data_IF_204404982724
#
_entry.id   IF_204404982724
#
_cell.length_a   1.000
_cell.length_b   1.000
_cell.length_c   1.000
_cell.angle_alpha   90.00
_cell.angle_beta   90.00
_cell.angle_gamma   90.00
#
_symmetry.space_group_name_H-M   'P 1'
#
loop_
_entity.id
_entity.type
_entity.pdbx_description
1 polymer ?
#
# COMPACT_ATOMS: atom_id res chain seq x y z
N UNK A 1 -46.39 -2.57 64.90
CA UNK A 1 -45.80 -0.70 64.53
C UNK A 1 -46.57 -0.63 62.84
N UNK A 2 -47.53 -0.47 62.97
CA UNK A 2 -48.04 1.27 62.32
C UNK A 2 -47.50 1.96 61.69
N UNK A 3 -46.89 2.24 60.45
CA UNK A 3 -47.77 2.91 59.54
C UNK A 3 -47.01 3.17 58.13
N UNK A 4 -47.65 3.27 57.04
CA UNK A 4 -49.36 3.34 56.58
C UNK A 4 -49.74 3.14 55.11
N UNK A 5 -51.00 3.29 54.59
CA UNK A 5 -51.45 3.52 53.59
C UNK A 5 -50.86 3.26 52.55
N UNK A 6 -51.73 2.54 51.11
CA UNK A 6 -52.80 2.97 50.51
C UNK A 6 -52.70 3.79 49.30
N UNK A 7 -52.64 3.40 47.99
CA UNK A 7 -54.19 3.38 47.05
C UNK A 7 -54.15 2.61 45.57
N UNK A 8 -55.16 2.25 45.85
CA UNK A 8 -55.77 1.25 44.14
C UNK A 8 -55.56 2.72 43.04
N UNK A 9 -55.24 2.24 41.77
CA UNK A 9 -56.01 2.95 40.60
C UNK A 9 -55.92 2.02 39.67
N UNK A 10 -56.87 1.13 38.98
CA UNK A 10 -57.64 1.23 37.79
C UNK A 10 -57.29 0.88 36.78
N UNK A 11 -57.74 -0.08 35.59
CA UNK A 11 -57.60 -0.28 34.36
C UNK A 11 -57.69 1.19 33.49
N UNK A 12 -56.25 1.32 32.62
CA UNK A 12 -56.21 1.94 31.53
C UNK A 12 -55.76 1.03 30.21
N UNK A 13 -57.18 0.81 29.54
CA UNK A 13 -56.74 0.72 28.22
C UNK A 13 -56.63 1.91 27.22
N UNK A 14 -55.15 1.49 26.85
CA UNK A 14 -54.75 2.35 25.65
C UNK A 14 -53.55 1.37 24.71
N UNK A 15 -54.91 1.26 23.12
CA UNK A 15 -53.91 1.10 21.96
C UNK A 15 -53.50 2.09 21.74
N UNK A 16 -52.19 1.86 21.74
CA UNK A 16 -50.82 3.45 20.92
C UNK A 16 -50.11 2.36 20.06
N UNK A 17 -50.52 2.24 18.49
CA UNK A 17 -49.75 2.75 17.02
C UNK A 17 -47.98 1.91 17.03
N UNK A 18 -48.04 1.50 16.47
CA UNK A 18 -46.83 1.01 15.04
C UNK A 18 -45.88 1.28 15.30
N UNK A 19 -44.79 0.34 14.68
CA UNK A 19 -43.83 1.11 14.29
C UNK A 19 -42.55 0.83 15.19
N UNK A 20 -41.63 -0.38 14.62
CA UNK A 20 -40.21 -0.93 15.10
C UNK A 20 -40.26 -1.56 14.26
N UNK A 21 -39.59 -1.42 13.34
CA UNK A 21 -38.14 -1.70 12.72
C UNK A 21 -36.78 -2.21 13.05
N UNK A 22 -36.97 -3.64 11.96
CA UNK A 22 -36.35 -4.75 11.96
C UNK A 22 -35.37 -3.80 11.21
N UNK A 23 -33.98 -3.49 11.51
CA UNK A 23 -32.66 -3.18 10.63
C UNK A 23 -32.30 -4.60 10.33
N UNK A 24 -32.35 -5.09 9.29
CA UNK A 24 -31.52 -6.20 8.54
C UNK A 24 -30.74 -5.53 8.63
N UNK A 25 -29.30 -6.04 9.00
CA UNK A 25 -27.76 -5.50 9.08
C UNK A 25 -27.43 -6.11 7.10
N UNK A 26 -27.43 -5.41 6.72
CA UNK A 26 -26.78 -5.28 5.39
C UNK A 26 -25.40 -5.69 5.17
N UNK A 27 -24.52 -7.53 5.19
CA UNK A 27 -23.27 -7.13 5.40
C UNK A 27 -22.72 -7.12 3.90
N UNK A 28 -22.04 -5.52 3.83
CA UNK A 28 -21.22 -5.60 2.03
C UNK A 28 -20.23 -6.11 2.06
N UNK A 29 -20.62 -7.61 1.45
CA UNK A 29 -19.21 -8.11 0.38
C UNK A 29 -18.79 -7.34 -0.74
N UNK A 30 -17.75 -6.66 -0.30
CA UNK A 30 -16.97 -5.89 -1.46
C UNK A 30 -16.61 -7.09 -2.13
N UNK A 31 -17.11 -7.73 -2.73
CA UNK A 31 -16.27 -8.55 -3.60
C UNK A 31 -15.72 -7.66 -4.90
N UNK A 32 -14.50 -7.95 -5.35
CA UNK A 32 -14.10 -7.27 -6.75
C UNK A 32 -15.10 -7.37 -7.99
N UNK A 33 -15.45 -6.66 -8.27
CA UNK A 33 -17.02 -6.63 -9.28
C UNK A 33 -15.94 -6.63 -10.67
N UNK A 34 -15.90 -7.82 -11.18
CA UNK A 34 -15.41 -7.65 -12.94
C UNK A 34 -16.57 -5.97 -13.31
N UNK A 35 -16.04 -5.50 -13.68
CA UNK A 35 -15.95 -4.56 -15.00
C UNK A 35 -15.96 -5.12 -16.45
N UNK A 36 -17.31 -4.85 -16.60
CA UNK A 36 -17.90 -5.85 -18.16
C UNK A 36 -17.15 -4.70 -19.32
N UNK A 37 -16.80 -5.06 -20.57
CA UNK A 37 -17.32 -3.89 -21.40
C UNK A 37 -18.58 -3.25 -21.43
N UNK A 38 -19.84 -4.13 -21.49
CA UNK A 38 -20.78 -3.37 -21.26
C UNK A 38 -21.26 -2.42 -20.56
N UNK A 39 -20.84 -2.91 -19.07
CA UNK A 39 -20.69 -1.61 -18.28
C UNK A 39 -19.96 -0.32 -18.02
N UNK A 40 -18.67 -0.88 -19.18
CA UNK A 40 -18.09 0.98 -19.58
C UNK A 40 -18.11 1.07 -20.42
N UNK A 41 -18.75 0.90 -21.85
CA UNK A 41 -19.69 1.12 -22.71
C UNK A 41 -20.79 2.62 -21.90
N UNK A 42 -21.07 1.97 -20.92
CA UNK A 42 -22.46 2.87 -20.64
C UNK A 42 -21.96 4.14 -19.76
N UNK A 43 -21.05 3.79 -19.70
CA UNK A 43 -20.19 4.74 -18.75
C UNK A 43 -19.75 6.07 -19.69
N UNK A 44 -20.55 6.96 -20.15
CA UNK A 44 -20.29 8.30 -21.05
C UNK A 44 -19.39 9.14 -19.63
N UNK A 45 -18.24 9.06 -20.37
CA UNK A 45 -17.45 9.87 -19.26
C UNK A 45 -17.62 11.45 -20.47
N UNK A 46 -17.49 12.54 -19.62
CA UNK A 46 -17.17 14.25 -19.97
C UNK A 46 -15.47 14.03 -20.44
N UNK A 47 -15.11 14.31 -21.24
CA UNK A 47 -13.90 14.63 -22.45
C UNK A 47 -12.56 13.77 -21.23
N UNK A 48 -11.75 13.62 -21.57
CA UNK A 48 -10.43 13.00 -21.45
C UNK A 48 -9.88 14.36 -20.10
N UNK A 49 -9.50 13.91 -19.18
CA UNK A 49 -8.84 15.16 -18.46
C UNK A 49 -7.24 14.75 -18.06
N UNK A 50 -6.67 15.61 -17.88
CA UNK A 50 -5.15 16.34 -17.65
C UNK A 50 -5.08 16.19 -16.51
N UNK A 51 -4.18 15.22 -16.13
CA UNK A 51 -3.85 15.38 -14.24
C UNK A 51 -2.45 15.71 -14.38
N UNK A 52 -2.24 16.51 -12.86
CA UNK A 52 -0.53 16.68 -12.61
C UNK A 52 -0.54 16.14 -11.25
N UNK A 53 0.43 14.98 -11.21
CA UNK A 53 0.60 14.51 -9.81
C UNK A 53 1.95 14.87 -9.57
N UNK A 54 2.14 15.27 -8.22
CA UNK A 54 3.49 15.49 -7.62
C UNK A 54 3.73 14.96 -6.08
N UNK A 55 4.88 13.85 -6.08
CA UNK A 55 4.52 13.27 -5.10
C UNK A 55 6.53 13.82 -4.29
N UNK A 56 5.95 14.15 -3.36
CA UNK A 56 7.02 14.43 -2.25
C UNK A 56 7.37 13.90 -1.09
N UNK A 57 8.48 13.37 -0.78
CA UNK A 57 8.78 12.54 0.57
C UNK A 57 9.46 12.86 1.28
N UNK A 58 9.89 13.16 2.23
CA UNK A 58 10.74 13.26 3.69
C UNK A 58 12.09 14.28 3.49
N UNK A 59 11.34 15.23 2.59
CA UNK A 59 12.16 16.43 2.65
C UNK A 59 11.51 18.26 2.84
N UNK A 60 12.51 19.08 3.08
CA UNK A 60 12.26 20.67 3.09
C UNK A 60 11.76 21.34 1.66
N UNK A 61 11.73 22.29 1.32
CA UNK A 61 11.25 22.82 0.31
C UNK A 61 12.42 23.52 -0.47
N UNK A 62 13.78 22.99 0.29
CA UNK A 62 15.41 22.79 -0.06
C UNK A 62 15.79 21.90 -0.55
N UNK A 63 14.86 21.30 -0.59
CA UNK A 63 15.35 19.27 -0.72
C UNK A 63 16.17 18.49 0.32
N UNK A 64 16.58 19.29 1.78
CA UNK A 64 17.13 18.39 2.28
C UNK A 64 16.30 17.87 3.47
N UNK A 65 16.89 16.10 3.60
CA UNK A 65 16.17 15.60 4.09
C UNK A 65 15.29 15.78 5.61
N UNK A 66 14.14 15.57 5.65
CA UNK A 66 13.42 16.08 7.00
C UNK A 66 12.98 14.84 6.95
N UNK A 67 13.15 14.22 8.53
CA UNK A 67 12.60 13.09 9.31
C UNK A 67 12.81 12.92 10.74
N UNK A 68 12.01 13.21 11.42
CA UNK A 68 12.18 13.64 12.79
C UNK A 68 12.60 12.36 13.20
N UNK A 69 11.76 10.54 12.86
CA UNK A 69 12.41 9.35 13.21
C UNK A 69 13.01 8.46 12.32
N UNK A 70 13.92 8.39 11.81
CA UNK A 70 14.69 7.69 10.99
C UNK A 70 14.10 6.42 10.77
N UNK A 71 13.25 5.86 11.78
CA UNK A 71 12.78 4.28 11.76
C UNK A 71 11.62 4.21 10.84
N UNK A 72 10.92 5.44 10.73
CA UNK A 72 9.61 5.87 9.79
C UNK A 72 10.03 6.17 8.51
N UNK A 73 11.53 6.69 8.25
CA UNK A 73 11.70 7.05 6.41
C UNK A 73 12.30 6.18 6.07
N UNK A 74 11.78 5.07 5.94
CA UNK A 74 12.34 4.21 5.29
C UNK A 74 11.50 2.61 4.60
N UNK A 75 11.80 1.93 3.71
CA UNK A 75 11.11 1.38 2.69
C UNK A 75 11.50 -0.20 3.05
N UNK A 76 11.11 -1.25 3.70
CA UNK A 76 11.57 -2.49 3.81
C UNK A 76 10.68 -3.43 3.04
N UNK A 77 11.56 -4.01 2.16
CA UNK A 77 10.68 -5.89 1.55
C UNK A 77 11.58 -6.82 1.76
N UNK A 78 10.40 -7.96 1.95
CA UNK A 78 11.20 -9.24 2.18
C UNK A 78 10.62 -9.99 0.96
N UNK A 79 11.76 -10.27 0.02
CA UNK A 79 11.73 -10.49 -1.28
C UNK A 79 11.59 -12.62 -0.49
N UNK A 80 10.38 -12.87 -1.44
CA UNK A 80 10.19 -13.98 -1.23
C UNK A 80 10.49 -15.05 -0.18
N UNK A 81 9.77 -14.33 1.26
CA UNK A 81 9.92 -13.93 2.82
C UNK A 81 10.94 -15.36 3.04
N UNK A 82 12.31 -14.74 2.74
CA UNK A 82 13.97 -15.29 2.69
C UNK A 82 14.22 -15.44 4.19
N UNK A 83 14.81 -15.98 4.64
CA UNK A 83 14.94 -16.54 6.27
C UNK A 83 16.82 -16.22 6.71
N UNK A 84 17.67 -16.08 7.20
CA UNK A 84 18.40 -16.05 7.73
C UNK A 84 19.40 -17.03 7.85
N UNK A 85 18.54 -18.23 8.17
CA UNK A 85 19.34 -19.36 8.11
C UNK A 85 19.23 -20.36 6.88
N UNK A 86 17.98 -19.69 5.91
CA UNK A 86 18.20 -20.54 4.60
C UNK A 86 16.65 -21.29 4.79
N UNK A 87 16.32 -21.16 5.48
CA UNK A 87 14.96 -22.01 5.41
C UNK A 87 13.47 -21.24 4.60
N UNK A 88 12.72 -21.95 4.55
CA UNK A 88 11.80 -21.69 3.75
C UNK A 88 10.02 -21.09 4.42
N UNK A 89 9.33 -20.52 4.25
CA UNK A 89 7.90 -20.87 4.25
C UNK A 89 7.02 -22.08 3.86
N UNK A 90 6.57 -22.71 4.28
CA UNK A 90 5.32 -24.13 3.69
C UNK A 90 4.27 -23.34 4.00
N UNK A 91 3.44 -24.13 3.14
CA UNK A 91 1.96 -24.38 3.25
C UNK A 91 1.06 -25.08 3.56
N UNK A 92 -0.05 -24.80 4.39
CA UNK A 92 -1.23 -26.08 4.82
C UNK A 92 -1.99 -26.79 3.53
N UNK A 93 -2.46 -27.79 4.11
CA UNK A 93 -3.09 -28.58 2.70
C UNK A 93 -4.73 -27.30 2.13
N UNK A 94 -4.41 -25.72 3.04
CA UNK A 94 -5.54 -24.94 2.37
C UNK A 94 -5.10 -24.15 1.24
N UNK A 95 -3.43 -24.44 1.55
CA UNK A 95 -3.06 -23.37 0.79
C UNK A 95 -2.45 -21.69 1.69
N UNK A 96 -2.62 -21.88 2.63
CA UNK A 96 -2.66 -20.72 3.56
C UNK A 96 -0.71 -21.02 4.13
N UNK A 97 0.11 -19.47 3.83
CA UNK A 97 1.49 -19.54 4.19
C UNK A 97 1.76 -20.13 5.46
N UNK A 98 2.89 -20.63 5.98
CA UNK A 98 3.21 -20.89 7.41
C UNK A 98 4.55 -20.57 7.34
N UNK A 99 4.98 -19.60 8.46
CA UNK A 99 5.94 -18.82 8.81
C UNK A 99 7.24 -20.11 8.90
N UNK A 100 8.49 -20.04 8.57
CA UNK A 100 9.67 -20.71 8.90
C UNK A 100 9.44 -20.65 10.91
N UNK A 101 9.39 -21.77 11.47
CA UNK A 101 9.56 -22.30 12.44
C UNK A 101 11.15 -21.88 13.60
N UNK A 102 11.88 -22.07 12.44
CA UNK A 102 13.36 -21.55 12.63
C UNK A 102 13.83 -20.44 12.75
N UNK A 103 13.51 -19.83 11.09
CA UNK A 103 13.85 -18.73 10.40
C UNK A 103 13.81 -17.47 11.09
N UNK A 104 14.35 -16.60 11.03
CA UNK A 104 14.16 -15.31 11.92
C UNK A 104 14.31 -14.49 9.82
N UNK A 105 12.81 -13.71 9.91
CA UNK A 105 12.56 -13.10 8.47
C UNK A 105 13.82 -11.67 8.40
N UNK A 106 13.86 -12.34 6.54
CA UNK A 106 15.25 -10.96 6.63
C UNK A 106 14.59 -9.80 5.35
N UNK A 107 14.88 -9.08 5.79
CA UNK A 107 14.37 -7.41 5.29
C UNK A 107 15.74 -6.86 4.40
N UNK A 108 15.06 -6.37 3.07
CA UNK A 108 15.84 -5.86 2.31
C UNK A 108 15.13 -4.06 2.86
N UNK A 109 15.94 -3.35 3.45
CA UNK A 109 15.76 -1.98 4.06
C UNK A 109 16.15 -1.12 3.80
N UNK A 110 15.48 0.17 2.53
CA UNK A 110 16.06 0.93 1.87
C UNK A 110 15.69 2.01 3.02
N UNK A 111 17.03 3.26 3.67
CA UNK A 111 17.08 3.57 4.80
C UNK A 111 17.02 5.57 4.47
N UNK A 112 16.34 6.12 4.70
CA UNK A 112 16.20 7.55 4.42
C UNK A 112 15.46 7.80 3.18
N UNK A 113 14.47 7.27 2.67
CA UNK A 113 13.79 7.54 1.30
C UNK A 113 13.33 8.72 1.75
N UNK A 114 14.00 9.67 0.40
CA UNK A 114 13.27 11.03 0.00
C UNK A 114 13.43 11.02 -1.61
N UNK A 115 12.74 12.42 -1.84
CA UNK A 115 12.35 13.12 -3.09
C UNK A 115 11.34 13.43 -3.80
N UNK A 116 11.44 14.02 -4.45
CA UNK A 116 10.24 14.54 -5.50
C UNK A 116 9.82 13.61 -7.03
N UNK A 117 8.48 12.84 -6.98
CA UNK A 117 8.47 12.22 -8.76
C UNK A 117 7.67 13.49 -8.76
N UNK A 118 7.19 14.16 -10.00
CA UNK A 118 6.80 15.14 -10.51
C UNK A 118 5.98 14.88 -12.03
N UNK A 119 4.80 14.06 -12.02
CA UNK A 119 4.14 14.03 -13.56
C UNK A 119 3.68 15.34 -13.53
N UNK A 120 4.18 15.78 -14.65
CA UNK A 120 4.22 16.88 -14.90
C UNK A 120 2.31 17.25 -15.71
N UNK A 121 2.17 16.27 -16.96
CA UNK A 121 1.06 16.17 -17.75
C UNK A 121 0.56 14.23 -17.68
N UNK A 122 -0.28 13.58 -17.40
CA UNK A 122 -1.29 12.36 -17.53
C UNK A 122 -2.19 13.03 -18.06
N UNK A 123 -2.63 12.45 -19.46
CA UNK A 123 -3.71 12.18 -20.05
C UNK A 123 -4.83 11.02 -19.70
N UNK A 124 -5.62 11.59 -19.26
CA UNK A 124 -6.67 10.43 -18.99
C UNK A 124 -7.37 10.69 -20.05
N UNK A 125 -7.74 9.34 -20.72
CA UNK A 125 -8.43 9.11 -21.70
C UNK A 125 -9.58 7.69 -22.38
N UNK A 126 -10.41 7.63 -22.61
CA UNK A 126 -11.49 6.58 -23.20
C UNK A 126 -10.81 5.84 -24.52
N UNK A 127 -10.55 4.88 -24.76
CA UNK A 127 -10.22 4.65 -26.14
C UNK A 127 -10.38 3.09 -26.21
N UNK A 128 -11.16 2.56 -27.63
CA UNK A 128 -11.42 1.02 -27.72
C UNK A 128 -9.98 0.60 -28.31
N UNK A 129 -9.67 -0.70 -28.03
CA UNK A 129 -8.37 -1.85 -28.09
C UNK A 129 -9.19 -2.74 -28.66
N UNK A 130 -8.74 -3.24 -30.34
CA UNK A 130 -9.47 -4.30 -31.23
C UNK A 130 -8.36 -5.56 -30.60
N UNK A 131 -9.04 -6.56 -29.90
CA UNK A 131 -8.38 -7.70 -30.03
C UNK A 131 -9.36 -8.59 -31.27
N UNK A 132 -8.41 -9.61 -31.83
CA UNK A 132 -9.16 -10.64 -32.53
C UNK A 132 -10.43 -10.29 -33.25
N UNK A 133 -10.53 -8.90 -33.77
CA UNK A 133 -11.78 -8.23 -34.07
C UNK A 133 -12.64 -7.85 -33.10
N UNK A 134 -12.28 -8.17 -31.89
CA UNK A 134 -13.41 -7.70 -30.37
C UNK A 134 -12.65 -6.45 -29.81
N UNK A 135 -13.93 -5.54 -30.01
CA UNK A 135 -13.54 -4.05 -29.32
C UNK A 135 -13.73 -4.20 -28.04
N UNK A 136 -12.52 -3.45 -27.34
CA UNK A 136 -12.78 -3.73 -25.67
C UNK A 136 -12.18 -2.19 -25.19
N UNK A 137 -12.93 -1.87 -24.58
CA UNK A 137 -13.20 -0.67 -24.14
C UNK A 137 -11.86 -0.14 -22.88
N UNK A 138 -10.84 0.41 -23.31
CA UNK A 138 -9.54 0.81 -22.98
C UNK A 138 -9.53 2.14 -21.79
N UNK A 139 -8.95 1.85 -20.77
CA UNK A 139 -8.17 3.46 -20.19
C UNK A 139 -7.21 3.31 -20.57
N UNK A 140 -6.74 4.98 -21.57
CA UNK A 140 -5.74 5.63 -22.22
C UNK A 140 -5.03 6.18 -21.44
N UNK A 141 -4.15 6.43 -20.66
CA UNK A 141 -2.85 6.99 -19.94
C UNK A 141 -1.88 7.23 -21.39
N UNK A 142 -2.06 9.31 -21.45
CA UNK A 142 -1.32 9.54 -22.29
C UNK A 142 -0.29 10.54 -22.10
N UNK A 143 1.38 10.00 -22.71
CA UNK A 143 2.02 10.90 -22.22
C UNK A 143 2.81 12.17 -23.09
N UNK A 144 3.49 13.39 -22.87
CA UNK A 144 3.60 14.23 -23.93
C UNK A 144 5.30 14.32 -23.47
N UNK A 145 5.77 13.93 -24.53
CA UNK A 145 7.27 14.51 -24.33
C UNK A 145 8.04 15.28 -24.20
N UNK A 146 7.21 16.36 -24.42
CA UNK A 146 7.99 18.21 -24.04
C UNK A 146 7.36 18.09 -22.15
N UNK A 147 6.39 17.38 -21.73
CA UNK A 147 6.61 17.37 -20.45
C UNK A 147 6.89 16.35 -19.36
N UNK A 148 8.11 16.17 -19.55
CA UNK A 148 8.50 15.12 -18.62
C UNK A 148 8.11 14.43 -17.54
N UNK A 149 8.19 13.44 -16.63
CA UNK A 149 8.15 13.19 -15.60
C UNK A 149 10.01 13.38 -14.83
N UNK A 150 9.51 14.39 -13.76
CA UNK A 150 10.94 14.38 -13.46
C UNK A 150 10.87 13.97 -11.96
N UNK A 151 12.12 13.46 -11.75
CA UNK A 151 12.85 12.76 -10.62
C UNK A 151 14.15 13.99 -9.80
N UNK A 152 13.30 14.19 -8.68
CA UNK A 152 14.31 15.13 -7.95
C UNK A 152 14.92 14.76 -6.77
N UNK A 153 16.52 14.68 -6.93
CA UNK A 153 16.68 13.89 -5.13
C UNK A 153 16.11 12.33 -4.73
N UNK A 154 15.33 11.68 -5.66
CA UNK A 154 14.70 10.15 -5.35
C UNK A 154 15.37 9.22 -5.09
N UNK A 155 15.56 9.35 -4.01
CA UNK A 155 16.27 7.74 -4.02
C UNK A 155 16.14 7.56 -2.37
N UNK A 156 17.21 6.76 -1.94
CA UNK A 156 17.53 6.42 -0.26
C UNK A 156 19.23 6.57 -0.03
N UNK A 157 19.44 6.95 1.28
CA UNK A 157 20.44 7.46 1.86
C UNK A 157 21.33 5.55 2.13
N UNK A 158 20.72 5.09 2.54
CA UNK A 158 21.61 3.39 2.96
C UNK A 158 20.42 2.50 2.46
N UNK A 159 21.35 0.97 2.22
CA UNK A 159 20.36 0.02 1.42
C UNK A 159 21.24 -0.92 3.04
N UNK A 160 20.53 -1.86 3.66
CA UNK A 160 21.21 -2.99 4.35
C UNK A 160 20.00 -4.04 4.49
N UNK A 161 20.78 -5.23 5.03
CA UNK A 161 20.19 -6.66 5.42
C UNK A 161 19.50 -6.17 6.33
N UNK A 162 18.19 -6.20 7.30
CA UNK A 162 17.93 -6.26 8.18
C UNK A 162 16.74 -7.85 8.82
N UNK A 163 17.76 -8.05 9.28
CA UNK A 163 16.65 -9.31 10.34
C UNK A 163 16.01 -9.25 11.40
N UNK A 164 15.08 -10.39 11.52
CA UNK A 164 14.28 -10.16 12.93
C UNK A 164 14.80 -10.59 14.06
N UNK A 165 14.58 -10.44 15.47
CA UNK A 165 15.11 -10.46 16.01
C UNK A 165 14.85 -12.24 16.82
N UNK A 166 13.98 -12.17 16.29
CA UNK A 166 13.08 -14.01 16.49
C UNK A 166 12.13 -14.42 15.12
N UNK A 167 11.65 -15.18 15.39
CA UNK A 167 10.72 -16.12 14.43
C UNK A 167 9.46 -15.18 14.30
N UNK A 168 8.56 -15.58 13.60
CA UNK A 168 7.27 -14.41 13.68
C UNK A 168 6.27 -14.56 14.26
N UNK A 169 5.87 -16.13 15.05
CA UNK A 169 5.32 -16.75 15.80
C UNK A 169 6.15 -16.39 16.94
N UNK A 170 6.86 -15.71 17.49
CA UNK A 170 7.42 -14.90 19.14
C UNK A 170 8.50 -16.64 18.84
N UNK A 171 8.62 -17.69 18.58
CA UNK A 171 9.93 -18.63 18.83
C UNK A 171 11.15 -18.35 18.56
N UNK A 172 11.93 -18.74 19.85
CA UNK A 172 12.96 -18.56 19.69
C UNK A 172 13.52 -16.98 20.50
N UNK A 173 12.34 -16.13 20.61
CA UNK A 173 12.86 -14.88 21.19
C UNK A 173 13.19 -15.09 22.87
N UNK A 174 13.94 -13.79 23.11
CA UNK A 174 14.17 -13.78 24.54
C UNK A 174 13.50 -13.92 25.35
N UNK A 175 13.30 -14.27 26.56
CA UNK A 175 12.34 -14.45 27.39
C UNK A 175 11.65 -13.44 28.29
N UNK A 176 10.66 -13.25 27.93
CA UNK A 176 9.23 -11.51 28.01
C UNK A 176 9.87 -11.01 26.48
N UNK A 177 10.59 -11.13 25.29
CA UNK A 177 10.35 -9.87 24.36
C UNK A 177 9.47 -10.30 23.43
N UNK A 178 9.06 -9.78 22.18
CA UNK A 178 8.37 -10.37 21.14
C UNK A 178 9.36 -10.57 19.83
N UNK A 179 9.15 -10.90 18.74
CA UNK A 179 9.59 -10.37 17.73
C UNK A 179 9.67 -8.79 17.44
N UNK A 180 10.69 -8.17 17.32
CA UNK A 180 10.99 -7.02 16.61
C UNK A 180 11.62 -7.62 15.02
N UNK A 181 10.82 -6.84 14.44
CA UNK A 181 11.39 -6.75 12.89
C UNK A 181 12.16 -6.31 12.51
N UNK A 182 13.03 -6.54 11.95
CA UNK A 182 14.35 -5.90 11.09
C UNK A 182 14.41 -4.67 10.92
N UNK A 183 13.01 -4.64 10.23
CA UNK A 183 13.13 -3.53 9.63
C UNK A 183 12.26 -2.34 10.54
N UNK A 184 12.12 -2.76 11.66
CA UNK A 184 11.93 -1.89 13.18
C UNK A 184 13.24 -1.86 13.70
N UNK A 185 14.23 -1.83 13.79
CA UNK A 185 15.65 -2.09 14.42
C UNK A 185 15.46 -0.80 14.43
N UNK A 186 16.16 -0.09 16.07
CA UNK A 186 16.81 1.41 16.19
C UNK A 186 17.82 1.73 15.08
N UNK A 187 17.26 3.20 14.04
CA UNK A 187 18.61 3.71 13.46
C UNK A 187 20.01 3.05 14.20
N UNK A 188 20.86 3.01 13.59
CA UNK A 188 22.60 2.79 14.16
C UNK A 188 22.91 3.67 13.05
N UNK A 189 23.29 4.91 13.64
CA UNK A 189 24.28 6.00 12.51
C UNK A 189 25.97 5.43 12.25
N UNK A 190 26.00 5.50 11.12
CA UNK A 190 27.55 5.83 11.16
C UNK A 190 28.42 6.55 11.86
N UNK A 191 29.44 6.32 12.74
CA UNK A 191 30.15 6.52 13.67
C UNK A 191 31.07 7.07 13.28
N UNK A 192 31.65 7.23 12.08
CA UNK A 192 32.89 7.80 11.34
C UNK A 192 32.80 8.80 10.24
N UNK A 193 33.53 9.57 10.11
CA UNK A 193 33.99 10.60 9.32
C UNK A 193 33.84 10.41 7.43
N UNK A 194 33.12 11.30 6.59
CA UNK A 194 33.32 11.11 5.47
C UNK A 194 31.33 11.23 4.91
N UNK A 195 31.88 10.60 3.68
CA UNK A 195 30.39 10.61 3.04
C UNK A 195 28.79 10.21 3.59
N UNK A 196 29.61 9.17 4.81
CA UNK A 196 28.09 8.78 5.20
C UNK A 196 28.23 9.03 6.84
N UNK A 197 28.83 9.94 7.13
CA UNK A 197 28.92 10.38 8.50
C UNK A 197 27.19 10.83 8.90
N UNK A 198 26.98 10.14 9.84
CA UNK A 198 25.61 10.52 10.77
C UNK A 198 24.44 10.38 9.31
N UNK A 199 24.67 9.24 8.88
CA UNK A 199 23.86 8.64 8.22
C UNK A 199 23.65 7.37 8.76
N UNK A 200 22.31 6.35 8.50
CA UNK A 200 22.13 4.69 8.82
C UNK A 200 23.39 4.24 8.25
N UNK A 201 23.40 3.16 9.11
CA UNK A 201 24.52 2.00 7.98
C UNK A 201 23.95 1.37 7.30
N UNK A 202 24.53 1.20 6.16
CA UNK A 202 24.50 0.31 4.81
C UNK A 202 25.39 -0.16 3.97
N UNK A 203 25.17 -0.78 3.25
CA UNK A 203 26.04 -0.58 1.85
C UNK A 203 26.09 -0.30 0.56
N UNK A 204 24.98 0.48 0.29
CA UNK A 204 24.84 1.69 -1.11
C UNK A 204 23.62 2.56 -0.51
N UNK A 205 24.16 3.82 -1.17
CA UNK A 205 22.78 4.61 -1.41
C UNK A 205 22.84 5.19 -2.42
N UNK A 206 21.97 6.08 -3.18
CA UNK A 206 20.98 6.13 -4.31
C UNK A 206 20.33 7.36 -4.26
N UNK A 207 20.90 8.53 -5.34
CA UNK A 207 20.30 9.74 -5.30
C UNK A 207 20.23 9.78 -7.16
N UNK A 208 18.50 10.09 -7.62
CA UNK A 208 18.81 9.56 -8.80
C UNK A 208 17.80 11.44 -9.52
N UNK A 209 18.68 12.35 -9.96
CA UNK A 209 18.04 13.01 -10.60
C UNK A 209 17.64 13.30 -12.10
N UNK A 210 16.57 12.95 -12.63
CA UNK A 210 16.23 12.79 -14.03
C UNK A 210 14.69 13.72 -14.45
N UNK A 211 14.97 13.52 -16.09
CA UNK A 211 13.93 13.65 -16.68
C UNK A 211 13.88 12.33 -17.34
N UNK A 212 12.25 11.84 -17.31
CA UNK A 212 11.83 10.77 -17.78
C UNK A 212 11.15 11.32 -19.19
N UNK A 213 11.66 11.33 -20.45
CA UNK A 213 10.41 11.46 -21.50
C UNK A 213 10.20 10.61 -22.12
N UNK A 214 8.56 10.22 -21.89
CA UNK A 214 7.79 9.21 -22.55
C UNK A 214 6.95 9.88 -23.72
N UNK A 215 6.96 8.92 -24.65
CA UNK A 215 6.24 9.30 -26.17
C UNK A 215 5.33 7.91 -26.20
N UNK A 216 4.30 8.03 -26.25
CA UNK A 216 3.29 7.11 -26.43
C UNK A 216 2.18 6.94 -25.29
N UNK A 217 1.39 6.22 -25.28
CA UNK A 217 0.10 5.80 -24.53
C UNK A 217 0.29 4.72 -23.76
N UNK A 218 -0.30 4.51 -22.82
CA UNK A 218 -0.42 3.00 -21.84
C UNK A 218 -1.93 2.73 -22.25
N UNK A 219 -2.19 2.04 -22.62
CA UNK A 219 -3.64 1.50 -22.64
C UNK A 219 -4.05 0.52 -21.88
N UNK A 220 -4.90 -0.05 -20.91
CA UNK A 220 -5.63 -0.23 -19.74
C UNK A 220 -6.64 -1.23 -19.92
N UNK A 221 -7.46 -2.77 -20.58
CA UNK A 221 -8.11 -3.06 -20.86
C UNK A 221 -8.63 -4.02 -20.61
N UNK A 222 -9.79 -4.28 -20.12
CA UNK A 222 -10.68 -5.85 -19.15
C UNK A 222 -9.55 -6.99 -20.17
N UNK A 223 -9.59 -8.10 -19.80
CA UNK A 223 -9.35 -9.33 -20.43
C UNK A 223 -10.57 -10.00 -20.90
N UNK A 224 -10.73 -10.46 -22.05
CA UNK A 224 -11.54 -11.11 -23.11
C UNK A 224 -11.08 -12.89 -23.08
N UNK A 225 -12.13 -13.36 -23.24
CA UNK A 225 -12.02 -14.77 -23.59
C UNK A 225 -11.35 -15.27 -24.46
N UNK A 226 -10.09 -15.58 -24.76
CA UNK A 226 -9.02 -15.71 -26.01
C UNK A 226 -8.06 -14.82 -25.97
N UNK A 227 -7.98 -14.12 -25.14
CA UNK A 227 -6.29 -13.70 -24.98
C UNK A 227 -5.41 -14.29 -24.20
N UNK A 228 -4.63 -15.22 -24.58
CA UNK A 228 -3.38 -16.01 -24.53
C UNK A 228 -2.57 -15.86 -22.94
N UNK A 229 -2.61 -14.33 -23.02
CA UNK A 229 -1.63 -13.72 -21.52
C UNK A 229 -2.68 -13.83 -20.29
N UNK A 230 -4.16 -13.37 -20.39
CA UNK A 230 -5.03 -14.43 -19.38
C UNK A 230 -5.00 -15.38 -19.76
#
# INVERSE_FOLDING_TARGET
>A
MKFNKKYRFHRITMNILKGCGLVLLSTTLSAMESLDDSSLQQVTGQAGADLSLKFSLNHDNNANFLCADLLYCRLAVSLNNRYHDGTQDSYDAQGNRIASATGRKQWLVMKGIQGTVNIQELKLDGEDVIYNGTPHAAIKLGFNPAKPIEFRNVGFQSLSIETDTCTESDANCSTGSSNLPGYLTPATPYGGSGFDANKERGFIGVNMNGNLSLTGDVKIFSCGAGHPRC
#
